data_IF_779608552416
#
_entry.id   IF_779608552416
#
_cell.length_a   1.000
_cell.length_b   1.000
_cell.length_c   1.000
_cell.angle_alpha   90.00
_cell.angle_beta   90.00
_cell.angle_gamma   90.00
#
_symmetry.space_group_name_H-M   'P 1'
#
loop_
_entity.id
_entity.type
_entity.pdbx_description
1 polymer ?
#
# COMPACT_ATOMS: atom_id res chain seq x y z
N UNK A 1 20.98 -5.59 17.73
CA UNK A 1 21.32 -4.74 16.74
C UNK A 1 20.12 -3.87 16.01
N UNK A 2 20.99 -2.23 16.95
CA UNK A 2 20.13 -1.47 16.77
C UNK A 2 19.73 -1.20 15.35
N UNK A 3 18.53 -0.63 15.45
CA UNK A 3 17.80 -0.75 13.77
C UNK A 3 17.75 0.99 13.93
N UNK A 4 18.66 1.34 13.25
CA UNK A 4 18.66 3.59 12.97
C UNK A 4 17.25 3.13 12.66
N UNK A 5 16.48 4.80 13.55
CA UNK A 5 14.81 5.46 13.08
C UNK A 5 15.55 5.66 11.88
N UNK A 6 14.59 4.97 10.72
CA UNK A 6 14.57 6.01 9.30
C UNK A 6 13.92 7.40 9.36
N UNK A 7 14.27 8.40 8.53
CA UNK A 7 14.09 9.44 8.42
C UNK A 7 12.76 9.82 8.41
N UNK A 8 12.10 9.58 8.02
CA UNK A 8 10.56 9.21 7.84
C UNK A 8 9.65 9.12 9.79
N UNK A 9 10.64 7.87 10.07
CA UNK A 9 9.88 7.83 11.37
C UNK A 9 9.84 8.51 12.62
N UNK A 10 11.43 9.68 12.59
CA UNK A 10 11.48 10.31 13.66
C UNK A 10 10.70 11.93 13.15
N UNK A 11 9.98 12.13 12.53
CA UNK A 11 9.06 12.73 12.67
C UNK A 11 7.58 12.67 12.58
N UNK A 12 7.40 11.52 13.03
CA UNK A 12 5.90 10.85 13.71
C UNK A 12 6.15 10.80 15.54
N UNK A 13 5.15 11.18 16.01
CA UNK A 13 4.40 11.53 17.96
C UNK A 13 5.06 9.75 17.97
N UNK A 14 5.80 9.49 19.39
CA UNK A 14 6.40 8.31 19.65
C UNK A 14 4.75 6.79 19.60
N UNK A 15 3.64 7.36 19.75
CA UNK A 15 2.92 6.51 19.49
C UNK A 15 3.00 5.77 18.18
N UNK A 16 2.97 6.40 17.22
CA UNK A 16 3.17 6.43 15.80
C UNK A 16 4.45 6.13 15.22
N UNK A 17 5.41 6.52 15.82
CA UNK A 17 6.55 5.84 15.74
C UNK A 17 6.95 3.88 16.41
N UNK A 18 6.27 4.03 16.98
CA UNK A 18 6.15 2.63 17.69
C UNK A 18 5.51 1.60 16.65
N UNK A 19 4.31 2.25 16.60
CA UNK A 19 3.58 1.35 15.60
C UNK A 19 3.99 1.10 13.80
N UNK A 20 4.88 2.55 13.71
CA UNK A 20 5.11 2.45 12.20
C UNK A 20 6.59 1.73 12.02
N UNK A 21 7.38 1.19 13.06
CA UNK A 21 8.95 0.31 13.82
C UNK A 21 7.90 -1.13 13.31
N UNK A 22 7.01 -1.07 13.98
CA UNK A 22 6.70 -2.35 13.78
C UNK A 22 6.72 -3.17 12.65
N UNK A 23 5.51 -2.24 11.86
CA UNK A 23 5.07 -2.71 9.91
C UNK A 23 6.98 -2.50 9.52
N UNK A 24 7.56 -1.50 9.73
CA UNK A 24 9.08 -1.58 8.77
C UNK A 24 9.42 -2.56 9.25
N UNK A 25 9.35 -3.36 10.64
CA UNK A 25 10.16 -4.78 10.52
C UNK A 25 9.05 -5.79 9.69
N UNK A 26 8.30 -5.86 10.09
CA UNK A 26 7.00 -7.03 9.02
C UNK A 26 6.78 -6.81 7.37
N UNK A 27 7.93 -5.70 7.45
CA UNK A 27 7.92 -5.17 5.49
C UNK A 27 9.50 -5.61 4.88
N UNK A 28 9.91 -5.76 6.30
CA UNK A 28 11.59 -6.13 5.77
C UNK A 28 12.39 -5.27 5.37
N UNK A 29 11.45 -4.07 4.52
CA UNK A 29 12.11 -2.91 4.30
C UNK A 29 11.27 -1.70 4.47
N UNK A 30 11.57 -0.37 4.42
CA UNK A 30 11.06 1.13 5.10
C UNK A 30 10.45 1.77 3.68
N UNK A 31 9.50 1.75 2.90
CA UNK A 31 9.02 1.92 2.00
C UNK A 31 9.25 3.04 1.86
N UNK A 32 9.25 4.34 2.65
CA UNK A 32 10.10 5.89 2.12
C UNK A 32 11.19 6.08 2.12
N UNK A 33 12.06 4.94 2.21
CA UNK A 33 13.52 5.15 2.22
C UNK A 33 14.25 4.52 0.59
N UNK A 34 12.71 3.79 -0.02
CA UNK A 34 13.27 3.11 -1.20
C UNK A 34 13.28 4.20 -2.45
N UNK A 35 14.08 4.11 -3.06
CA UNK A 35 14.23 5.46 -4.00
C UNK A 35 14.09 4.54 -5.68
N UNK A 36 13.82 5.47 -6.65
CA UNK A 36 13.30 4.82 -7.95
C UNK A 36 13.93 3.88 -8.33
N UNK A 37 15.53 3.96 -8.60
CA UNK A 37 16.69 3.08 -8.60
C UNK A 37 16.73 2.04 -8.05
N UNK A 38 15.89 1.23 -6.71
CA UNK A 38 15.91 0.43 -6.15
C UNK A 38 14.57 -0.68 -6.69
N UNK A 39 13.94 -0.06 -7.25
CA UNK A 39 12.58 -0.50 -8.09
C UNK A 39 12.15 -0.80 -9.78
N UNK A 40 12.09 -1.31 -9.82
CA UNK A 40 11.67 -2.33 -11.31
C UNK A 40 9.91 -2.17 -11.75
N UNK A 41 9.87 -1.54 -12.75
CA UNK A 41 7.91 -1.84 -13.67
C UNK A 41 8.22 -3.35 -14.41
N UNK A 42 7.48 -3.96 -13.46
CA UNK A 42 7.16 -5.03 -14.13
C UNK A 42 5.84 -5.60 -13.32
N UNK A 43 5.18 -5.84 -13.88
CA UNK A 43 3.61 -6.35 -13.71
C UNK A 43 3.74 -7.55 -13.22
N UNK A 44 4.46 -8.63 -13.78
CA UNK A 44 4.93 -9.98 -13.72
C UNK A 44 5.19 -9.92 -11.94
N UNK A 45 5.85 -9.43 -11.56
CA UNK A 45 6.00 -9.20 -10.00
C UNK A 45 5.10 -9.06 -9.58
N UNK A 46 4.04 -8.61 -9.77
CA UNK A 46 2.88 -8.18 -8.98
C UNK A 46 2.12 -9.36 -8.34
N UNK A 47 1.58 -9.25 -6.84
CA UNK A 47 0.94 -10.23 -6.48
C UNK A 47 -0.48 -10.98 -7.53
N UNK A 48 -0.62 -11.82 -7.81
CA UNK A 48 -2.30 -12.78 -8.53
C UNK A 48 -3.02 -12.14 -7.39
N UNK A 49 -3.69 -11.29 -8.43
CA UNK A 49 -5.20 -11.15 -7.44
C UNK A 49 -5.99 -11.13 -8.12
N UNK A 50 -6.91 -11.65 -8.55
CA UNK A 50 -8.14 -11.71 -9.11
C UNK A 50 -9.51 -10.69 -8.89
N UNK A 51 -10.52 -10.87 -10.16
CA UNK A 51 -11.55 -9.97 -9.90
C UNK A 51 -12.45 -10.27 -8.72
N UNK A 52 -12.27 -11.75 -8.86
CA UNK A 52 -13.00 -12.37 -7.53
C UNK A 52 -12.50 -11.89 -6.03
N UNK A 53 -11.23 -12.19 -6.05
CA UNK A 53 -10.84 -11.20 -4.69
C UNK A 53 -10.90 -10.54 -4.28
N UNK A 54 -11.01 -9.66 -5.20
CA UNK A 54 -11.63 -7.88 -5.15
C UNK A 54 -12.63 -7.53 -4.95
N UNK A 55 -13.52 -8.19 -5.45
CA UNK A 55 -14.95 -8.25 -5.13
C UNK A 55 -15.61 -8.58 -3.62
N UNK A 56 -14.50 -10.20 -3.26
CA UNK A 56 -15.00 -10.27 -2.31
C UNK A 56 -14.43 -9.35 -0.89
N UNK A 57 -13.25 -8.90 -1.49
CA UNK A 57 -13.15 -7.66 -0.21
C UNK A 57 -13.45 -6.41 -0.28
N UNK A 58 -13.74 -5.93 -1.17
CA UNK A 58 -14.50 -5.28 -1.13
C UNK A 58 -15.78 -4.55 -0.75
N UNK A 59 -16.47 -5.75 -0.88
CA UNK A 59 -18.11 -5.62 -0.97
C UNK A 59 -18.64 -7.00 -0.41
N UNK A 60 -17.90 -8.28 -0.13
CA UNK A 60 -19.00 -9.28 0.82
C UNK A 60 -18.36 -9.27 1.80
N UNK A 61 -17.16 -8.76 2.38
CA UNK A 61 -16.80 -8.74 3.54
C UNK A 61 -17.15 -7.70 4.47
N UNK A 62 -18.19 -7.74 5.41
CA UNK A 62 -19.21 -6.88 6.38
C UNK A 62 -18.17 -6.90 7.29
N UNK A 63 -18.52 -5.68 8.23
CA UNK A 63 -18.13 -4.91 9.51
C UNK A 63 -18.85 -5.60 10.43
N UNK A 64 -18.74 -6.40 11.57
CA UNK A 64 -18.94 -7.37 12.57
C UNK A 64 -19.73 -6.52 13.22
N UNK A 65 -20.01 -4.74 13.39
CA UNK A 65 -20.48 -3.91 14.40
C UNK A 65 -21.73 -3.77 13.77
N UNK A 66 -22.29 -3.59 12.49
CA UNK A 66 -23.57 -3.20 12.10
C UNK A 66 -23.98 -3.63 10.95
N UNK A 67 -23.24 -4.77 10.14
CA UNK A 67 -23.80 -5.65 9.21
C UNK A 67 -24.58 -4.51 7.80
N UNK A 68 -24.37 -3.18 8.32
CA UNK A 68 -24.81 -2.31 7.34
C UNK A 68 -23.93 -1.74 6.25
N UNK A 69 -22.98 -1.58 6.73
CA UNK A 69 -21.35 -0.84 6.55
C UNK A 69 -20.56 -1.74 6.06
N UNK A 70 -20.19 -1.47 4.61
CA UNK A 70 -19.14 -2.65 4.07
C UNK A 70 -17.92 -2.49 4.86
N UNK A 71 -17.25 -3.37 5.08
CA UNK A 71 -16.00 -3.35 5.85
C UNK A 71 -14.75 -2.41 5.02
N UNK A 72 -15.15 -2.49 3.98
CA UNK A 72 -13.64 -2.33 3.33
C UNK A 72 -13.96 -0.74 2.55
N UNK A 73 -14.60 0.00 3.07
CA UNK A 73 -16.06 1.21 2.56
C UNK A 73 -14.19 2.19 1.89
N UNK A 74 -13.14 2.71 2.87
CA UNK A 74 -12.36 3.32 2.78
C UNK A 74 -11.52 2.51 1.59
N UNK A 75 -10.87 1.57 1.40
CA UNK A 75 -10.55 0.62 0.39
C UNK A 75 -11.73 0.63 -0.89
N UNK A 76 -12.64 0.90 -0.90
CA UNK A 76 -13.30 1.09 -2.03
C UNK A 76 -13.71 2.34 -2.52
N UNK A 77 -13.28 3.47 -1.88
CA UNK A 77 -12.69 4.88 -2.03
C UNK A 77 -11.22 4.59 -3.00
N UNK A 78 -10.38 4.21 -2.28
CA UNK A 78 -9.04 3.94 -2.75
C UNK A 78 -9.28 3.22 -4.08
N UNK A 79 -9.83 2.23 -4.41
CA UNK A 79 -10.29 1.74 -5.75
C UNK A 79 -10.35 2.79 -6.32
N UNK A 80 -11.50 3.43 -6.35
CA UNK A 80 -12.11 4.78 -7.18
C UNK A 80 -11.05 5.57 -7.26
N UNK A 81 -10.00 6.08 -6.83
CA UNK A 81 -8.95 6.60 -7.00
C UNK A 81 -7.78 6.29 -8.31
N UNK A 82 -7.72 4.65 -8.35
CA UNK A 82 -7.17 4.08 -8.72
C UNK A 82 -7.47 3.78 -10.87
N UNK A 83 -8.79 3.64 -10.28
CA UNK A 83 -9.90 3.56 -11.80
C UNK A 83 -10.40 4.48 -12.20
N UNK A 84 -10.25 5.95 -11.65
CA UNK A 84 -10.15 6.82 -11.94
C UNK A 84 -8.80 8.08 -12.70
N UNK A 85 -7.68 6.98 -12.74
CA UNK A 85 -6.65 7.20 -13.12
C UNK A 85 -5.66 8.19 -12.17
N UNK A 86 -5.89 8.47 -11.20
CA UNK A 86 -4.94 9.51 -9.88
C UNK A 86 -4.13 8.73 -9.64
N UNK A 87 -3.80 7.00 -9.35
CA UNK A 87 -3.01 6.73 -9.29
C UNK A 87 -1.57 6.25 -10.81
N UNK A 88 -0.28 6.15 -10.37
CA UNK A 88 0.54 6.13 -11.37
C UNK A 88 0.82 4.75 -11.69
N UNK A 89 1.31 4.30 -12.84
CA UNK A 89 2.36 2.66 -12.52
C UNK A 89 2.78 2.62 -11.57
N UNK A 90 2.43 2.07 -10.69
CA UNK A 90 3.53 1.41 -9.80
C UNK A 90 4.75 1.15 -9.80
N UNK A 91 5.95 0.96 -9.04
CA UNK A 91 6.89 0.16 -9.07
C UNK A 91 6.77 -0.82 -7.96
N UNK A 92 7.73 -1.73 -8.20
CA UNK A 92 7.82 -2.67 -7.17
C UNK A 92 9.62 -3.00 -6.57
N UNK A 93 9.36 -3.17 -5.57
CA UNK A 93 10.73 -3.67 -4.50
C UNK A 93 10.08 -5.60 -4.21
N UNK A 94 11.08 -6.20 -4.89
CA UNK A 94 10.82 -7.62 -3.99
C UNK A 94 11.68 -7.56 -3.16
N UNK A 95 11.38 -8.02 -2.33
CA UNK A 95 11.93 -7.75 -0.16
C UNK A 95 12.24 -9.34 -0.01
N UNK A 96 11.47 -10.53 -0.51
CA UNK A 96 11.71 -12.15 -0.25
C UNK A 96 11.36 -12.42 -1.51
N UNK A 97 11.72 -13.57 -1.72
CA UNK A 97 11.09 -15.02 -2.45
C UNK A 97 9.68 -14.59 -2.52
N UNK A 98 8.43 -14.07 -1.55
CA UNK A 98 7.49 -14.25 -1.42
C UNK A 98 6.30 -13.09 -1.09
N UNK A 99 7.72 -12.00 -0.61
CA UNK A 99 7.11 -10.64 -0.42
C UNK A 99 6.91 -9.54 -1.56
N UNK A 100 6.54 -8.75 -2.00
CA UNK A 100 6.96 -7.57 -2.60
C UNK A 100 5.88 -6.39 -2.21
N UNK A 101 6.90 -5.69 -2.32
CA UNK A 101 6.65 -3.91 -1.98
C UNK A 101 5.76 -3.40 -3.15
N UNK A 102 4.70 -2.93 -3.22
CA UNK A 102 4.54 -1.87 -4.27
C UNK A 102 4.03 -0.59 -3.96
N UNK A 103 5.00 0.48 -4.45
CA UNK A 103 4.90 1.92 -4.49
C UNK A 103 4.59 2.65 -5.64
N UNK A 104 3.56 3.39 -5.56
CA UNK A 104 3.42 4.47 -6.48
C UNK A 104 3.73 5.33 -6.05
N UNK A 105 3.08 6.77 -7.01
CA UNK A 105 2.80 8.39 -6.78
C UNK A 105 1.24 8.82 -7.07
N UNK A 106 1.12 9.29 -6.44
CA UNK A 106 -0.97 9.64 -6.60
C UNK A 106 -0.76 11.17 -7.52
N UNK A 107 -1.38 11.42 -8.89
CA UNK A 107 -1.10 12.61 -9.44
C UNK A 107 -2.57 13.62 -8.25
N UNK A 108 -1.98 14.98 -8.29
CA UNK A 108 -2.71 15.79 -7.99
C UNK A 108 -3.64 16.41 -8.42
N UNK A 109 -3.78 15.87 -9.58
CA UNK A 109 -5.21 16.48 -10.38
C UNK A 109 -5.24 15.70 -11.62
N UNK A 110 -6.61 14.94 -12.23
CA UNK A 110 -6.57 14.38 -13.28
C UNK A 110 -7.05 15.26 -14.28
N UNK A 111 -6.03 15.20 -15.53
CA UNK A 111 -6.44 16.00 -16.95
C UNK A 111 -7.58 14.66 -17.48
N UNK A 112 -8.84 15.05 -17.88
CA UNK A 112 -9.95 14.67 -18.10
C UNK A 112 -9.32 14.97 -19.70
N UNK A 113 -9.17 14.34 -20.49
CA UNK A 113 -9.04 14.22 -22.31
C UNK A 113 -10.33 13.41 -22.47
#
# INVERSE_FOLDING_TARGET
MAQNETVYAATLCLKDQARYSEKVVLCGVDPFELSESDCVRDVNLWPRVDAADISEFLVLRTSFITRQQLKARKALEGHNFVTSGWVREPWVKEVSSHSVVLKTKVRYSVLLF
#
